data_IF_054632834395
#
_entry.id   IF_054632834395
#
_cell.length_a   1.000
_cell.length_b   1.000
_cell.length_c   1.000
_cell.angle_alpha   90.00
_cell.angle_beta   90.00
_cell.angle_gamma   90.00
#
_symmetry.space_group_name_H-M   'P 1'
#
loop_
_entity.id
_entity.type
_entity.pdbx_description
1 polymer ?
#
# COMPACT_ATOMS: atom_id res chain seq x y z
N UNK A 1 37.02 -1.34 -13.95
CA UNK A 1 36.38 -0.90 -12.97
C UNK A 1 34.91 -0.75 -12.85
N UNK A 2 34.12 -1.92 -13.12
CA UNK A 2 32.72 -2.26 -12.95
C UNK A 2 31.86 -3.23 -12.40
N UNK A 3 33.32 -4.36 -11.00
CA UNK A 3 32.19 -5.40 -10.98
C UNK A 3 31.89 -4.99 -9.40
N UNK A 4 32.03 -4.18 -8.58
CA UNK A 4 31.56 -4.25 -7.19
C UNK A 4 30.31 -3.42 -6.93
N UNK A 5 29.50 -2.14 -8.03
CA UNK A 5 28.58 -2.43 -8.33
C UNK A 5 26.82 -3.41 -8.68
N UNK A 6 27.44 -4.25 -9.57
CA UNK A 6 26.52 -5.88 -10.00
C UNK A 6 26.13 -6.84 -8.15
N UNK A 7 27.48 -7.40 -7.49
CA UNK A 7 27.68 -7.62 -6.32
C UNK A 7 26.39 -7.29 -5.61
N UNK A 8 27.12 -5.60 -4.63
CA UNK A 8 26.04 -5.24 -3.82
C UNK A 8 24.40 -5.98 -4.26
N UNK A 9 23.86 -5.51 -5.71
CA UNK A 9 22.68 -5.97 -5.57
C UNK A 9 21.97 -7.51 -5.39
N UNK A 10 22.85 -8.01 -5.72
CA UNK A 10 22.73 -9.75 -6.03
C UNK A 10 23.10 -9.64 -4.51
N UNK A 11 23.72 -9.36 -3.34
CA UNK A 11 23.72 -9.94 -2.12
C UNK A 11 22.32 -9.09 -1.50
N UNK A 12 22.08 -8.04 -1.39
CA UNK A 12 20.97 -7.47 -0.81
C UNK A 12 19.27 -8.22 -1.52
N UNK A 13 19.75 -8.92 -2.73
CA UNK A 13 18.26 -9.41 -3.53
C UNK A 13 18.08 -10.72 -2.50
N UNK A 14 19.49 -11.71 -2.25
CA UNK A 14 19.53 -12.96 -1.57
C UNK A 14 19.15 -12.50 -0.08
N UNK A 15 19.77 -11.30 0.30
CA UNK A 15 19.19 -10.79 2.38
C UNK A 15 17.80 -10.68 1.72
N UNK A 16 17.12 -9.81 0.92
CA UNK A 16 15.75 -9.61 1.12
C UNK A 16 14.65 -10.89 0.54
N UNK A 17 15.45 -12.03 -0.23
CA UNK A 17 14.26 -13.27 -0.04
C UNK A 17 14.62 -14.22 0.75
N UNK A 18 14.68 -14.03 2.35
CA UNK A 18 15.38 -14.35 3.20
C UNK A 18 14.33 -14.01 4.81
N UNK A 19 13.88 -12.69 4.29
CA UNK A 19 13.14 -12.06 4.96
C UNK A 19 13.67 -11.56 6.75
N UNK A 20 15.08 -12.33 6.93
CA UNK A 20 15.80 -11.49 7.91
C UNK A 20 15.65 -9.89 8.43
N UNK A 21 14.62 -9.62 9.06
CA UNK A 21 14.93 -7.71 9.36
C UNK A 21 16.12 -7.82 9.81
N UNK A 22 16.50 -8.65 11.43
CA UNK A 22 17.67 -8.29 11.93
C UNK A 22 19.03 -7.76 11.04
N UNK A 23 18.84 -9.08 10.34
CA UNK A 23 20.27 -8.89 9.18
C UNK A 23 20.25 -7.86 8.36
N UNK A 24 19.05 -7.44 7.72
CA UNK A 24 19.29 -6.37 7.28
C UNK A 24 19.42 -5.40 7.63
N UNK A 25 19.07 -4.98 9.09
CA UNK A 25 19.07 -3.90 9.71
C UNK A 25 20.69 -3.79 10.39
N UNK A 26 21.23 -5.13 10.40
CA UNK A 26 22.53 -4.87 10.94
C UNK A 26 23.15 -4.83 9.65
N UNK A 27 23.09 -4.95 8.64
CA UNK A 27 24.01 -5.08 7.27
C UNK A 27 24.04 -3.69 6.65
N UNK A 28 23.23 -2.90 7.33
CA UNK A 28 22.39 -1.25 7.16
C UNK A 28 22.92 -0.50 7.95
N UNK A 29 23.50 -0.87 9.11
CA UNK A 29 24.10 -0.14 10.23
C UNK A 29 25.47 -0.29 9.92
N UNK A 30 26.18 -1.60 9.37
CA UNK A 30 28.08 -1.92 9.44
C UNK A 30 28.12 -1.05 8.20
N UNK A 31 27.31 -1.06 7.09
CA UNK A 31 28.19 -0.66 5.97
C UNK A 31 27.68 0.88 5.70
N UNK A 32 26.58 1.29 6.12
CA UNK A 32 26.18 2.55 5.82
C UNK A 32 26.62 3.70 7.50
N UNK A 33 26.90 3.24 8.41
CA UNK A 33 27.06 3.78 9.23
C UNK A 33 26.19 4.38 10.09
N UNK A 34 25.21 4.38 9.86
CA UNK A 34 23.67 4.86 10.56
C UNK A 34 23.52 4.43 12.31
N UNK A 35 23.95 4.95 13.26
CA UNK A 35 23.66 5.03 14.13
C UNK A 35 23.11 5.91 15.02
N UNK A 36 21.98 5.14 16.10
CA UNK A 36 21.12 5.82 16.36
C UNK A 36 20.31 6.92 16.77
N UNK A 37 19.40 8.03 16.21
CA UNK A 37 18.98 8.87 17.19
C UNK A 37 17.11 9.11 17.03
N UNK A 38 16.80 9.13 18.39
CA UNK A 38 15.53 9.19 18.43
C UNK A 38 14.85 10.70 18.18
N UNK A 39 13.78 10.38 17.65
CA UNK A 39 13.27 11.59 17.06
C UNK A 39 13.92 12.91 16.65
N UNK A 40 14.33 13.60 15.36
CA UNK A 40 14.34 14.26 14.69
C UNK A 40 15.32 14.42 13.54
N UNK A 41 15.22 13.80 12.90
CA UNK A 41 16.35 13.48 11.36
C UNK A 41 15.80 13.93 10.19
N UNK A 42 16.78 15.37 10.28
CA UNK A 42 16.88 15.77 8.49
C UNK A 42 17.91 14.59 7.97
N UNK A 43 17.09 13.75 7.27
CA UNK A 43 17.80 12.80 6.02
C UNK A 43 18.51 14.27 4.92
N UNK A 44 20.10 13.79 4.68
CA UNK A 44 20.05 15.07 4.03
C UNK A 44 20.18 14.11 2.33
N UNK A 45 19.05 14.40 1.09
CA UNK A 45 19.27 14.07 0.35
C UNK A 45 18.54 12.93 0.14
N UNK A 46 17.41 13.01 -0.34
CA UNK A 46 16.08 11.45 -0.19
C UNK A 46 16.86 11.22 -1.61
N UNK A 47 17.42 9.52 -1.56
CA UNK A 47 17.35 8.80 -2.05
C UNK A 47 15.87 8.24 -2.62
N UNK A 48 15.53 7.66 -4.13
CA UNK A 48 14.21 7.66 -4.21
C UNK A 48 13.36 6.81 -3.24
N UNK A 49 14.49 5.49 -2.80
CA UNK A 49 14.32 4.81 -2.10
C UNK A 49 13.58 4.95 -0.67
N UNK A 50 14.18 5.88 0.14
CA UNK A 50 13.47 6.71 1.12
C UNK A 50 12.00 6.93 1.56
N UNK A 51 12.21 7.56 -0.08
CA UNK A 51 10.53 8.33 0.34
C UNK A 51 9.67 7.44 -0.55
N UNK A 52 9.74 6.32 -0.83
CA UNK A 52 8.83 5.35 -1.36
C UNK A 52 8.69 3.91 0.47
N UNK A 53 9.70 4.51 0.68
CA UNK A 53 9.46 3.38 2.25
C UNK A 53 8.35 4.46 3.14
N UNK A 54 8.39 5.70 3.37
CA UNK A 54 7.80 6.79 3.71
C UNK A 54 6.37 6.35 3.10
N UNK A 55 6.45 7.26 1.98
CA UNK A 55 5.09 7.17 1.72
C UNK A 55 4.44 5.21 1.83
N UNK A 56 4.94 4.18 1.82
CA UNK A 56 4.23 2.99 1.98
C UNK A 56 4.34 2.58 3.72
N UNK A 57 4.43 3.70 4.64
CA UNK A 57 4.42 3.64 6.04
C UNK A 57 2.93 4.74 6.39
N UNK A 58 3.48 5.80 5.49
CA UNK A 58 2.00 6.72 5.95
C UNK A 58 1.12 5.94 5.07
N UNK A 59 0.64 5.51 3.90
CA UNK A 59 -0.70 4.30 3.72
C UNK A 59 -0.50 3.35 4.40
N UNK A 60 0.34 2.72 5.16
CA UNK A 60 -0.10 1.73 6.08
C UNK A 60 -0.22 2.49 7.80
N UNK A 61 -0.25 3.65 7.37
CA UNK A 61 -1.09 4.61 8.99
C UNK A 61 -2.92 4.15 9.09
N UNK A 62 -3.06 3.36 10.20
CA UNK A 62 -4.47 2.96 10.54
C UNK A 62 -5.41 4.29 10.37
N UNK A 63 -4.48 5.82 10.51
CA UNK A 63 -4.96 6.43 10.98
C UNK A 63 -5.49 7.68 9.41
N UNK A 64 -4.42 7.47 8.37
CA UNK A 64 -4.56 7.68 7.46
C UNK A 64 -5.48 6.98 6.37
N UNK A 65 -5.75 5.59 6.71
CA UNK A 65 -6.63 4.86 6.45
C UNK A 65 -7.93 5.04 6.80
N UNK A 66 -8.35 5.30 8.14
CA UNK A 66 -9.43 6.18 8.54
C UNK A 66 -10.22 7.26 8.20
N UNK A 67 -9.17 8.11 7.75
CA UNK A 67 -9.30 9.49 6.68
C UNK A 67 -10.00 8.77 5.19
N UNK A 68 -9.64 7.69 4.65
CA UNK A 68 -9.42 7.04 3.33
C UNK A 68 -10.54 6.72 3.18
N UNK A 69 -11.11 6.34 4.08
CA UNK A 69 -12.66 5.35 4.64
C UNK A 69 -13.61 6.50 4.53
N UNK A 70 -13.29 7.86 5.32
CA UNK A 70 -14.48 8.61 5.54
C UNK A 70 -14.25 8.95 3.91
N UNK A 71 -13.57 9.36 3.10
CA UNK A 71 -12.97 9.71 1.62
C UNK A 71 -14.43 9.17 1.30
N UNK A 72 -13.92 7.87 0.77
CA UNK A 72 -14.82 6.89 0.12
C UNK A 72 -16.15 6.97 0.43
N UNK A 73 -16.40 6.85 1.54
CA UNK A 73 -17.94 6.77 1.94
C UNK A 73 -18.91 8.22 1.20
N UNK A 74 -17.94 9.03 1.02
CA UNK A 74 -18.84 10.50 0.70
C UNK A 74 -18.84 10.14 -0.76
N UNK A 75 -18.55 9.45 -1.78
CA UNK A 75 -18.65 9.02 -3.04
C UNK A 75 -20.13 8.25 -3.43
N UNK A 76 -20.98 8.87 -4.52
CA UNK A 76 -22.08 8.34 -5.04
C UNK A 76 -21.88 6.95 -5.66
N UNK A 77 -22.84 5.67 -5.05
CA UNK A 77 -22.40 4.27 -5.10
C UNK A 77 -21.10 3.89 -3.96
N UNK A 78 -20.60 4.65 -3.61
CA UNK A 78 -19.74 3.87 -2.21
C UNK A 78 -20.60 2.87 -1.72
N UNK A 79 -21.59 2.71 -1.23
CA UNK A 79 -22.45 1.23 -0.78
C UNK A 79 -22.43 0.34 -2.14
N UNK A 80 -22.33 0.43 -3.14
CA UNK A 80 -22.51 -0.47 -3.82
C UNK A 80 -21.62 -1.95 -3.63
N UNK A 81 -22.51 -2.97 -3.79
CA UNK A 81 -21.14 -4.20 -3.19
C UNK A 81 -20.43 -4.63 -4.63
N UNK A 82 -19.06 -5.23 -4.26
CA UNK A 82 -18.60 -5.99 -5.23
C UNK A 82 -19.32 -7.41 -5.41
N UNK A 83 -18.84 -8.65 -5.35
CA UNK A 83 -19.47 -9.82 -5.66
C UNK A 83 -20.14 -10.27 -4.21
N UNK A 84 -19.03 -9.80 -3.20
CA UNK A 84 -20.26 -10.27 -1.74
C UNK A 84 -21.37 -9.44 -1.10
N UNK A 85 -21.87 -9.25 -0.52
CA UNK A 85 -22.59 -8.41 0.54
C UNK A 85 -21.53 -7.38 1.18
N UNK A 86 -20.81 -7.60 1.44
CA UNK A 86 -19.75 -6.05 1.87
C UNK A 86 -19.86 -4.78 1.51
N UNK A 87 -20.43 -3.90 2.39
CA UNK A 87 -20.52 -2.66 1.98
C UNK A 87 -19.27 -1.72 2.78
N UNK A 88 -19.06 -0.33 2.55
CA UNK A 88 -17.90 0.05 3.43
C UNK A 88 -18.63 0.75 4.87
N UNK A 89 -19.61 0.72 5.13
CA UNK A 89 -20.76 1.05 6.25
C UNK A 89 -20.45 0.48 7.26
N UNK A 90 -20.35 -1.18 7.08
CA UNK A 90 -20.08 -2.11 8.29
C UNK A 90 -18.67 -1.97 8.58
N UNK A 91 -17.86 -1.46 7.97
CA UNK A 91 -16.22 -1.21 8.42
C UNK A 91 -15.98 -1.07 9.54
N UNK A 92 -15.46 -1.49 10.65
CA UNK A 92 -15.07 -1.36 11.59
C UNK A 92 -13.47 -0.90 11.94
N UNK A 93 -12.97 -0.19 13.42
CA UNK A 93 -11.67 -0.16 13.18
C UNK A 93 -11.02 -1.10 13.50
N UNK A 94 -11.13 -2.54 13.88
CA UNK A 94 -10.38 -3.52 13.96
C UNK A 94 -10.18 -4.31 12.25
N UNK A 95 -10.91 -4.10 11.58
CA UNK A 95 -10.71 -3.68 9.81
C UNK A 95 -9.70 -3.50 9.10
N UNK A 96 -9.67 -1.94 9.59
CA UNK A 96 -8.56 -0.79 9.03
C UNK A 96 -7.60 -1.22 9.83
N UNK A 97 -7.36 -1.84 11.26
CA UNK A 97 -6.48 -2.26 11.83
C UNK A 97 -5.49 -3.07 10.91
N UNK A 98 -6.86 -4.34 10.22
CA UNK A 98 -6.37 -5.66 9.55
C UNK A 98 -5.61 -5.05 8.51
N UNK A 99 -5.71 -4.29 8.09
CA UNK A 99 -5.57 -3.61 6.56
C UNK A 99 -4.07 -2.81 6.61
N UNK A 100 -4.33 -2.38 8.00
CA UNK A 100 -2.66 -1.81 7.98
C UNK A 100 -1.81 -2.77 8.11
N UNK A 101 -1.87 -3.79 8.92
CA UNK A 101 -0.86 -4.55 9.41
C UNK A 101 -0.77 -5.93 8.19
N UNK A 102 -1.68 -5.87 7.06
CA UNK A 102 -1.91 -6.60 5.96
C UNK A 102 -0.50 -5.90 5.20
N UNK A 103 -0.65 -4.23 5.25
CA UNK A 103 0.44 -3.48 4.10
C UNK A 103 1.25 -3.63 4.58
N UNK A 104 1.72 -3.56 6.27
CA UNK A 104 3.44 -3.64 6.88
C UNK A 104 3.91 -5.16 6.41
N UNK A 105 2.95 -5.78 6.57
CA UNK A 105 3.51 -7.58 6.69
C UNK A 105 3.33 -8.04 4.43
N UNK A 106 3.46 -7.19 3.73
CA UNK A 106 3.26 -7.39 2.23
C UNK A 106 2.18 -8.29 1.51
N UNK A 107 1.26 -8.73 3.11
CA UNK A 107 0.50 -9.67 3.12
C UNK A 107 -1.15 -9.23 1.96
N UNK A 108 -1.23 -8.16 0.99
CA UNK A 108 -2.32 -7.79 0.50
C UNK A 108 -2.54 -8.46 -0.36
N UNK A 109 -3.98 -8.83 -0.48
CA UNK A 109 -4.68 -10.18 -1.36
C UNK A 109 -6.04 -8.78 -1.79
N UNK A 110 -5.58 -8.65 -3.07
CA UNK A 110 -6.80 -7.90 -3.78
C UNK A 110 -8.21 -8.93 -4.60
N UNK A 111 -8.95 -8.78 -3.93
CA UNK A 111 -10.33 -9.44 -4.71
C UNK A 111 -10.83 -9.50 -5.80
N UNK A 112 -11.10 -9.90 -6.70
CA UNK A 112 -11.58 -9.88 -7.86
C UNK A 112 -12.50 -8.45 -7.95
N UNK A 113 -12.78 -7.75 -8.54
CA UNK A 113 -13.82 -6.79 -9.06
C UNK A 113 -14.52 -7.20 -9.96
N UNK A 114 -16.09 -6.44 -9.52
CA UNK A 114 -16.94 -6.99 -10.07
C UNK A 114 -17.48 -5.69 -11.31
N UNK A 115 -17.56 -6.38 -12.56
CA UNK A 115 -17.78 -5.77 -14.18
C UNK A 115 -19.09 -5.58 -14.09
N UNK A 116 -19.31 -4.37 -14.36
CA UNK A 116 -21.25 -3.96 -14.73
C UNK A 116 -21.32 -3.02 -15.74
N UNK A 117 -21.82 -2.89 -16.44
CA UNK A 117 -22.65 -2.38 -18.02
C UNK A 117 -23.14 -1.08 -17.35
N UNK A 118 -22.95 -0.02 -17.44
CA UNK A 118 -23.76 1.10 -16.86
C UNK A 118 -24.04 2.20 -18.34
N UNK A 119 -25.22 2.38 -18.25
CA UNK A 119 -26.29 3.76 -19.34
C UNK A 119 -24.95 4.37 -19.95
N UNK A 120 -24.87 4.43 -21.36
CA UNK A 120 -24.51 5.43 -22.21
C UNK A 120 -24.66 7.02 -21.08
N UNK A 121 -23.18 7.39 -22.13
CA UNK A 121 -23.94 9.24 -21.65
C UNK A 121 -24.72 9.85 -22.55
N UNK A 122 -25.49 10.69 -22.15
CA UNK A 122 -26.62 11.20 -23.27
C UNK A 122 -25.64 11.76 -24.36
N UNK A 123 -26.25 11.55 -25.35
CA UNK A 123 -25.79 11.56 -26.74
C UNK A 123 -25.17 10.95 -27.45
N UNK A 124 -24.41 9.65 -26.31
CA UNK A 124 -23.75 8.11 -27.11
C UNK A 124 -24.49 7.15 -27.00
N UNK A 125 -24.42 6.08 -28.22
CA UNK A 125 -25.07 4.71 -28.41
C UNK A 125 -24.14 3.68 -27.70
N UNK A 126 -23.15 4.60 -26.83
CA UNK A 126 -22.09 3.24 -26.53
C UNK A 126 -22.11 3.14 -25.21
N UNK A 127 -22.34 1.96 -24.65
CA UNK A 127 -22.51 1.33 -23.04
C UNK A 127 -21.04 1.61 -22.44
N UNK A 128 -20.97 1.81 -21.31
CA UNK A 128 -19.39 1.95 -20.56
C UNK A 128 -19.76 0.81 -19.99
N UNK A 129 -18.37 0.35 -19.47
CA UNK A 129 -17.69 -0.67 -18.18
C UNK A 129 -17.82 0.18 -16.80
N UNK A 130 -17.90 -0.40 -15.75
CA UNK A 130 -17.70 0.31 -14.65
C UNK A 130 -17.24 -1.11 -13.72
N UNK A 131 -16.05 -1.18 -13.30
CA UNK A 131 -15.04 -1.90 -12.31
C UNK A 131 -15.56 -1.32 -11.07
N UNK A 132 -16.20 -2.20 -10.21
CA UNK A 132 -16.61 -2.52 -8.99
C UNK A 132 -15.69 -3.14 -7.90
N UNK A 133 -14.66 -2.55 -7.54
CA UNK A 133 -13.79 -3.00 -6.25
C UNK A 133 -14.51 -3.75 -5.02
N UNK A 134 -14.01 -4.38 -4.27
CA UNK A 134 -14.14 -4.92 -2.89
C UNK A 134 -14.39 -3.97 -1.87
N UNK A 135 -14.97 -3.78 -0.72
CA UNK A 135 -14.94 -2.73 0.65
C UNK A 135 -13.52 -2.49 0.84
N UNK A 136 -12.52 -3.51 0.97
CA UNK A 136 -11.29 -3.54 1.22
C UNK A 136 -10.40 -3.06 0.52
N UNK A 137 -10.71 -3.77 -1.01
CA UNK A 137 -9.87 -2.94 -1.92
C UNK A 137 -9.71 -1.15 -2.48
N UNK A 138 -11.06 -0.54 -2.16
CA UNK A 138 -11.79 0.81 -2.13
C UNK A 138 -10.59 1.45 -0.87
N UNK A 139 -10.22 1.28 0.18
CA UNK A 139 -9.86 1.53 1.42
C UNK A 139 -8.28 2.13 1.02
N UNK A 140 -7.64 0.73 0.32
CA UNK A 140 -6.07 0.53 0.28
C UNK A 140 -5.52 0.99 -1.55
#
# INVERSE_FOLDING_TARGET
MTDRFYDFTEELGFLLESWDARKVENFIIEEIGATEGRLGYKFPGCNKLGKAIRVLESIANPVNLTLALDEVRQVEGALTPAFGTETIDGISFSFIKRISDSIKNKQFNLSPSRYHIIAAKPGSKEKRSLTIPSAYDRIF
#
